data_IF_538172425230
#
_entry.id   IF_538172425230
#
_cell.length_a   1.000
_cell.length_b   1.000
_cell.length_c   1.000
_cell.angle_alpha   90.00
_cell.angle_beta   90.00
_cell.angle_gamma   90.00
#
_symmetry.space_group_name_H-M   'P 1'
#
loop_
_entity.id
_entity.type
_entity.pdbx_description
1 polymer ?
#
# COMPACT_ATOMS: atom_id res chain seq x y z
N UNK A 1 31.49 0.82 -2.05
CA UNK A 1 30.48 0.15 -2.09
C UNK A 1 29.71 1.16 -2.81
N UNK A 2 28.34 -0.13 -3.87
CA UNK A 2 27.58 0.60 -4.66
C UNK A 2 26.53 1.25 -3.38
N UNK A 3 25.81 2.28 -3.85
CA UNK A 3 24.89 3.45 -2.91
C UNK A 3 23.66 3.15 -4.10
N UNK A 4 22.36 2.36 -3.48
CA UNK A 4 21.05 3.06 -4.13
C UNK A 4 20.51 3.86 -3.69
N UNK A 5 19.87 4.99 -4.07
CA UNK A 5 19.23 6.08 -4.12
C UNK A 5 17.43 5.86 -4.18
N UNK A 6 16.83 5.96 -3.18
CA UNK A 6 15.43 5.73 -2.92
C UNK A 6 14.76 7.38 -3.22
N UNK A 7 13.99 7.59 -4.16
CA UNK A 7 13.35 9.28 -4.18
C UNK A 7 12.30 8.90 -3.71
N UNK A 8 11.58 9.05 -2.71
CA UNK A 8 9.96 9.74 -2.13
C UNK A 8 9.66 10.85 -1.60
N UNK A 9 9.57 11.87 -2.12
CA UNK A 9 9.03 13.04 -1.19
C UNK A 9 7.88 12.88 -0.51
N UNK A 10 7.00 11.97 -0.86
CA UNK A 10 5.58 12.09 0.09
C UNK A 10 5.49 11.29 1.58
N UNK A 11 5.24 11.47 2.18
CA UNK A 11 6.02 11.22 3.71
C UNK A 11 4.55 10.25 3.70
N UNK A 12 3.11 10.75 3.16
CA UNK A 12 1.92 10.49 3.83
C UNK A 12 1.74 9.15 3.23
N UNK A 13 0.39 8.19 4.17
CA UNK A 13 -0.06 6.79 4.13
C UNK A 13 0.84 6.00 4.21
N UNK A 14 1.42 5.01 3.68
CA UNK A 14 2.46 3.60 3.84
C UNK A 14 3.37 3.80 2.70
N UNK A 15 3.58 4.87 1.86
CA UNK A 15 4.51 5.07 0.79
C UNK A 15 5.75 5.04 2.22
N UNK A 16 6.21 5.50 3.36
CA UNK A 16 7.79 4.93 3.85
C UNK A 16 7.70 3.63 4.30
N UNK A 17 6.93 2.99 4.62
CA UNK A 17 6.64 1.47 4.82
C UNK A 17 6.96 1.03 3.25
N UNK A 18 6.94 1.20 2.59
CA UNK A 18 7.45 0.34 0.84
C UNK A 18 9.05 1.27 0.69
N UNK A 19 9.54 1.94 1.10
CA UNK A 19 10.18 2.24 1.33
C UNK A 19 11.37 1.75 2.17
N UNK A 20 11.26 1.72 3.90
CA UNK A 20 11.47 0.96 4.73
C UNK A 20 11.96 -0.51 4.08
N UNK A 21 10.63 -1.50 2.98
CA UNK A 21 11.15 -2.46 2.56
C UNK A 21 12.46 -2.42 1.61
N UNK A 22 12.09 -1.39 0.65
CA UNK A 22 13.03 -1.57 -0.28
C UNK A 22 14.32 -1.01 -0.08
N UNK A 23 14.68 -0.31 1.21
CA UNK A 23 15.60 0.06 1.73
C UNK A 23 15.82 -1.35 2.17
N UNK A 24 15.68 -2.21 2.94
CA UNK A 24 16.07 -3.33 3.69
C UNK A 24 16.68 -4.43 2.50
N UNK A 25 16.12 -4.53 1.65
CA UNK A 25 16.75 -5.30 0.09
C UNK A 25 17.79 -4.64 -0.45
N UNK A 26 17.79 -3.40 -0.68
CA UNK A 26 18.70 -2.73 -1.53
C UNK A 26 20.02 -2.69 -0.24
N UNK A 27 20.02 -2.73 0.91
CA UNK A 27 21.05 -2.66 2.06
C UNK A 27 21.72 -3.95 1.92
N UNK A 28 21.16 -5.10 1.24
CA UNK A 28 22.11 -6.38 1.36
C UNK A 28 23.34 -6.18 0.70
N UNK A 29 23.01 -5.11 -0.40
CA UNK A 29 24.32 -4.74 -1.83
C UNK A 29 25.10 -3.35 -1.45
N UNK A 30 24.98 -2.51 -0.52
CA UNK A 30 25.18 -1.74 -0.61
C UNK A 30 25.03 -0.65 0.62
N UNK A 31 25.16 0.72 0.41
CA UNK A 31 24.55 1.75 1.21
C UNK A 31 23.23 2.20 0.93
N UNK A 32 22.00 2.73 1.28
CA UNK A 32 21.18 3.22 0.69
C UNK A 32 21.07 4.83 1.59
N UNK A 33 20.56 5.62 0.50
CA UNK A 33 20.23 6.94 0.71
C UNK A 33 19.01 7.33 0.35
N UNK A 34 18.04 8.08 0.76
CA UNK A 34 16.93 8.34 0.70
C UNK A 34 16.99 9.55 0.01
N UNK A 35 16.29 10.31 -0.53
CA UNK A 35 15.92 12.03 -1.10
C UNK A 35 14.70 11.71 -0.62
N UNK A 36 13.63 13.13 0.32
CA UNK A 36 12.56 13.17 0.72
C UNK A 36 12.37 14.75 0.52
N UNK A 37 11.14 15.13 0.71
CA UNK A 37 10.70 16.74 1.28
C UNK A 37 10.99 17.13 2.41
N UNK A 38 11.33 18.59 2.24
CA UNK A 38 11.11 19.21 3.84
C UNK A 38 10.27 18.94 4.65
N UNK A 39 10.68 18.38 6.08
CA UNK A 39 10.22 18.70 7.30
C UNK A 39 9.81 16.94 7.51
N UNK A 40 10.08 15.91 6.11
CA UNK A 40 9.81 14.49 6.04
C UNK A 40 10.49 13.77 7.38
N UNK A 41 11.83 13.84 7.18
CA UNK A 41 12.87 13.09 8.37
C UNK A 41 12.52 13.60 9.89
N UNK A 42 11.72 14.43 10.13
CA UNK A 42 11.62 15.13 11.55
C UNK A 42 10.06 14.65 11.92
N UNK A 43 9.30 14.62 10.75
CA UNK A 43 7.51 14.01 10.91
C UNK A 43 7.22 12.77 11.40
N UNK A 44 6.26 12.75 11.59
CA UNK A 44 5.64 11.06 12.29
C UNK A 44 5.99 9.95 11.41
N UNK A 45 5.16 10.23 10.24
CA UNK A 45 5.77 9.00 9.17
C UNK A 45 7.26 8.00 9.31
N UNK A 46 7.94 9.56 9.40
CA UNK A 46 9.52 9.04 9.63
C UNK A 46 10.02 8.33 10.73
N UNK A 47 9.39 8.65 11.67
CA UNK A 47 9.56 7.49 13.56
C UNK A 47 8.86 6.40 13.12
N UNK A 48 7.95 6.38 12.95
CA UNK A 48 6.73 5.20 12.72
C UNK A 48 7.17 4.11 11.47
N UNK A 49 7.78 4.68 10.87
CA UNK A 49 8.10 3.62 9.31
C UNK A 49 9.70 3.50 9.17
N UNK A 50 10.16 4.50 9.51
CA UNK A 50 12.24 4.96 9.07
C UNK A 50 12.90 4.43 10.33
N UNK A 51 12.82 4.95 11.18
CA UNK A 51 13.06 4.84 12.41
C UNK A 51 14.19 4.09 12.82
N UNK A 52 13.86 2.90 12.29
CA UNK A 52 14.62 1.51 12.63
C UNK A 52 15.27 1.14 11.03
N UNK A 53 15.14 1.68 10.33
CA UNK A 53 15.80 1.75 8.44
C UNK A 53 17.22 2.21 9.14
N UNK A 54 18.37 1.53 8.40
CA UNK A 54 19.59 1.95 8.62
C UNK A 54 19.78 2.80 7.10
N UNK A 55 19.95 4.01 6.81
CA UNK A 55 20.81 5.00 5.86
C UNK A 55 21.64 5.13 5.80
N UNK A 56 22.55 5.31 4.86
CA UNK A 56 23.72 6.21 4.89
C UNK A 56 23.51 7.56 5.17
N UNK A 57 22.23 8.15 4.37
CA UNK A 57 21.82 9.66 4.62
C UNK A 57 20.51 9.29 4.46
N UNK A 58 19.60 10.46 4.82
CA UNK A 58 18.01 11.16 4.75
C UNK A 58 18.61 12.46 4.37
N UNK A 59 18.27 12.67 3.34
CA UNK A 59 18.36 13.95 2.50
C UNK A 59 17.07 14.78 2.45
N UNK A 60 16.62 15.67 2.29
CA UNK A 60 15.31 16.71 1.99
C UNK A 60 16.20 18.10 1.50
N UNK A 61 15.80 17.29 -0.24
CA UNK A 61 16.21 18.08 -1.11
C UNK A 61 14.65 18.36 -1.91
N UNK A 62 13.72 18.49 -1.43
CA UNK A 62 12.53 18.88 -2.14
C UNK A 62 11.63 19.50 -1.38
N UNK A 63 11.32 20.63 -1.86
CA UNK A 63 10.35 21.95 -1.54
C UNK A 63 8.92 21.47 -0.89
N UNK A 64 8.68 20.17 -1.71
CA UNK A 64 6.99 19.71 -2.00
C UNK A 64 7.05 18.76 -1.99
N UNK A 65 6.33 17.80 -1.81
CA UNK A 65 5.85 16.18 -1.93
C UNK A 65 5.66 15.88 -3.30
N UNK A 66 5.44 16.71 -4.15
CA UNK A 66 5.06 16.87 -5.50
C UNK A 66 6.49 17.62 -6.44
N UNK A 67 7.26 17.42 -6.15
CA UNK A 67 8.43 18.16 -6.77
C UNK A 67 8.42 17.63 -8.58
N UNK A 68 8.87 19.07 -9.36
CA UNK A 68 9.01 18.81 -10.55
C UNK A 68 9.75 17.06 -10.99
N UNK A 69 8.95 16.78 -12.08
CA UNK A 69 10.03 16.03 -12.80
C UNK A 69 11.49 16.44 -12.79
N UNK A 70 11.72 17.33 -13.50
CA UNK A 70 13.21 17.85 -13.52
C UNK A 70 14.32 17.66 -12.49
N UNK A 71 13.13 18.07 -11.37
CA UNK A 71 14.19 18.33 -9.77
C UNK A 71 14.32 17.18 -9.51
N UNK A 72 13.13 16.04 -9.20
CA UNK A 72 13.92 14.28 -9.34
C UNK A 72 15.16 13.88 -10.18
N UNK A 73 14.93 14.38 -11.47
CA UNK A 73 16.00 13.69 -12.48
C UNK A 73 17.67 14.40 -11.79
N UNK A 74 17.41 15.62 -11.81
CA UNK A 74 18.73 16.43 -11.35
C UNK A 74 18.65 16.18 -10.04
N UNK A 75 18.39 16.25 -8.67
CA UNK A 75 18.84 15.33 -7.59
C UNK A 75 19.44 14.16 -7.80
N UNK A 76 18.92 13.19 -8.49
CA UNK A 76 19.64 11.64 -8.94
C UNK A 76 20.63 11.91 -9.41
N UNK A 77 20.79 12.56 -10.54
CA UNK A 77 22.16 13.09 -11.02
C UNK A 77 23.26 13.73 -10.16
N UNK A 78 22.79 14.68 -9.46
CA UNK A 78 23.99 15.38 -8.71
C UNK A 78 24.49 14.06 -7.57
N UNK A 79 23.59 12.98 -6.93
CA UNK A 79 23.90 11.95 -6.48
C UNK A 79 24.98 10.97 -6.94
N UNK A 80 24.17 10.94 -8.50
CA UNK A 80 25.64 10.07 -9.18
C UNK A 80 26.95 10.64 -9.63
N UNK A 81 26.86 12.05 -9.48
CA UNK A 81 28.22 12.22 -9.68
C UNK A 81 29.02 12.30 -8.64
N UNK A 82 28.33 12.46 -7.21
CA UNK A 82 29.18 12.82 -5.37
C UNK A 82 29.29 10.93 -4.94
N UNK A 83 28.54 9.96 -5.67
CA UNK A 83 28.59 8.57 -4.88
C UNK A 83 28.53 7.75 -6.25
N UNK A 84 28.96 6.72 -5.54
CA UNK A 84 28.89 5.37 -7.04
C UNK A 84 27.87 5.05 -6.85
N UNK A 85 26.46 5.67 -7.26
CA UNK A 85 25.18 5.48 -7.21
C UNK A 85 24.94 4.21 -8.70
N UNK A 86 24.82 2.87 -8.09
CA UNK A 86 24.40 1.52 -8.19
C UNK A 86 22.79 1.97 -9.68
N UNK A 87 21.96 2.00 -8.06
CA UNK A 87 20.46 2.09 -8.35
C UNK A 87 20.01 3.08 -8.11
N UNK A 88 19.03 4.27 -8.42
CA UNK A 88 18.10 5.28 -8.12
C UNK A 88 16.61 4.04 -8.31
N UNK A 89 15.64 4.73 -7.43
CA UNK A 89 14.62 3.82 -7.14
C UNK A 89 13.27 5.16 -7.02
N UNK A 90 12.38 5.49 -8.27
CA UNK A 90 11.50 6.64 -7.47
C UNK A 90 10.69 5.77 -6.97
N UNK A 91 9.90 6.45 -6.11
CA UNK A 91 8.99 5.62 -5.33
C UNK A 91 7.13 5.46 -5.86
N UNK A 92 7.16 6.86 -6.25
CA UNK A 92 5.54 7.32 -6.76
C UNK A 92 6.05 7.53 -8.19
N UNK A 93 6.01 6.92 -9.05
CA UNK A 93 7.01 7.61 -10.70
C UNK A 93 5.84 7.75 -11.44
N UNK A 94 4.62 7.64 -11.30
CA UNK A 94 2.87 8.12 -11.96
C UNK A 94 2.72 8.95 -12.74
N UNK A 95 3.33 10.16 -12.28
CA UNK A 95 3.54 11.59 -12.94
C UNK A 95 4.40 12.07 -13.17
N UNK A 96 5.96 11.18 -13.00
CA UNK A 96 6.96 11.79 -13.33
C UNK A 96 7.33 11.03 -15.01
N UNK A 97 6.80 9.85 -15.19
CA UNK A 97 6.96 9.30 -16.05
C UNK A 97 6.68 9.44 -17.72
N UNK A 98 5.33 10.61 -17.42
CA UNK A 98 4.86 11.60 -18.72
C UNK A 98 6.02 12.23 -18.81
N UNK A 99 7.01 12.89 -18.39
CA UNK A 99 8.18 13.65 -18.75
C UNK A 99 9.63 13.01 -18.64
N UNK A 100 9.51 12.18 -18.21
CA UNK A 100 11.38 11.64 -17.42
C UNK A 100 11.95 11.65 -18.48
N UNK A 101 11.51 10.46 -20.01
CA UNK A 101 12.15 10.65 -21.00
C UNK A 101 13.06 11.73 -21.66
N UNK A 102 12.46 12.79 -21.79
CA UNK A 102 12.78 14.15 -21.95
C UNK A 102 13.85 14.64 -20.81
N UNK A 103 13.66 15.02 -19.56
CA UNK A 103 13.92 15.78 -18.76
C UNK A 103 15.49 14.91 -18.47
N UNK A 104 15.63 13.45 -17.71
CA UNK A 104 16.37 12.40 -17.18
C UNK A 104 17.19 12.49 -18.56
N UNK A 105 17.16 12.66 -19.66
CA UNK A 105 18.69 12.77 -20.82
C UNK A 105 18.94 13.95 -20.64
N UNK A 106 18.52 14.65 -20.07
CA UNK A 106 19.26 16.20 -20.32
C UNK A 106 20.71 15.95 -19.29
N UNK A 107 19.50 15.67 -17.81
CA UNK A 107 20.01 15.93 -16.51
C UNK A 107 21.59 14.69 -16.56
N UNK A 108 20.98 13.62 -17.15
CA UNK A 108 21.88 12.61 -16.99
C UNK A 108 22.89 12.55 -17.99
N UNK A 109 23.21 13.97 -18.78
CA UNK A 109 24.36 14.34 -19.79
C UNK A 109 25.84 14.27 -19.12
N UNK A 110 26.84 13.82 -19.27
CA UNK A 110 28.40 13.60 -18.77
C UNK A 110 28.09 12.44 -17.96
N UNK A 111 27.50 11.78 -17.22
CA UNK A 111 27.71 10.66 -16.65
C UNK A 111 28.57 9.79 -16.59
N UNK A 112 28.13 9.33 -18.32
CA UNK A 112 29.04 8.50 -18.76
C UNK A 112 29.27 7.06 -18.04
N UNK A 113 29.59 6.16 -17.67
CA UNK A 113 29.77 5.36 -16.47
C UNK A 113 28.87 5.23 -15.12
N UNK A 114 29.13 6.61 -14.80
CA UNK A 114 28.40 7.09 -13.12
C UNK A 114 26.85 6.99 -13.75
N UNK A 115 26.01 7.18 -15.17
CA UNK A 115 24.89 6.66 -14.93
C UNK A 115 24.31 5.69 -14.56
N UNK A 116 23.20 5.76 -13.07
CA UNK A 116 22.77 5.25 -12.56
C UNK A 116 21.61 3.81 -13.12
N UNK A 117 21.61 2.92 -12.72
CA UNK A 117 20.11 1.92 -13.25
C UNK A 117 18.98 2.70 -12.44
N UNK A 118 18.12 3.18 -13.34
CA UNK A 118 16.50 3.89 -13.20
C UNK A 118 15.97 2.96 -12.92
N UNK A 119 15.21 2.92 -11.91
CA UNK A 119 14.12 1.96 -11.17
C UNK A 119 12.43 2.86 -11.08
N UNK A 120 11.31 2.54 -11.54
CA UNK A 120 9.94 2.93 -11.52
C UNK A 120 8.82 2.39 -10.56
N UNK A 121 8.72 2.91 -9.65
CA UNK A 121 7.36 2.11 -9.15
C UNK A 121 6.45 3.14 -10.04
N UNK A 122 5.23 2.42 -10.02
CA UNK A 122 3.90 2.40 -10.61
C UNK A 122 2.50 2.33 -9.54
N UNK A 123 2.29 3.16 -8.72
CA UNK A 123 0.97 3.36 -7.91
C UNK A 123 -0.32 2.67 -8.47
N UNK A 124 -0.25 3.18 -9.74
CA UNK A 124 -1.75 3.14 -10.05
C UNK A 124 -1.72 2.66 -12.03
N UNK A 125 -0.88 1.79 -11.46
CA UNK A 125 -0.99 0.67 -12.81
C UNK A 125 -2.39 -0.45 -13.00
N UNK A 126 -2.90 -0.57 -13.98
CA UNK A 126 -4.23 -1.30 -14.02
C UNK A 126 -3.52 -2.35 -14.48
N UNK A 127 -3.11 -3.69 -13.77
CA UNK A 127 -2.67 -4.87 -14.17
C UNK A 127 -3.55 -5.77 -14.82
N UNK A 128 -4.81 -6.16 -14.05
CA UNK A 128 -5.56 -6.54 -14.54
C UNK A 128 -6.71 -6.01 -15.41
N UNK A 129 -7.21 -6.24 -16.59
CA UNK A 129 -8.44 -5.41 -17.14
C UNK A 129 -9.22 -6.78 -17.85
N UNK A 130 -10.22 -6.14 -17.81
CA UNK A 130 -11.47 -6.71 -18.87
C UNK A 130 -11.42 -5.72 -20.22
N UNK A 131 -11.81 -6.59 -21.32
CA UNK A 131 -11.27 -6.14 -22.47
C UNK A 131 -12.37 -4.78 -22.58
N UNK A 132 -13.76 -5.07 -21.68
CA UNK A 132 -14.80 -3.89 -21.93
C UNK A 132 -14.22 -2.57 -20.71
N UNK A 133 -12.89 -2.97 -20.18
CA UNK A 133 -12.43 -1.55 -19.17
C UNK A 133 -11.73 -0.30 -19.89
N UNK A 134 -12.80 0.06 -20.23
CA UNK A 134 -12.22 1.52 -21.31
C UNK A 134 -11.64 2.30 -20.71
N UNK A 135 -11.69 2.41 -19.12
CA UNK A 135 -10.88 3.90 -18.39
C UNK A 135 -9.54 3.04 -18.16
N UNK A 136 -9.86 1.83 -17.72
CA UNK A 136 -8.20 0.75 -17.26
C UNK A 136 -7.10 1.17 -18.17
N UNK A 137 -7.77 0.64 -19.36
CA UNK A 137 -7.05 0.74 -20.73
C UNK A 137 -6.20 2.07 -21.49
N UNK A 138 -6.99 3.29 -21.13
CA UNK A 138 -6.54 4.21 -21.07
C UNK A 138 -5.78 4.79 -20.25
N UNK A 139 -5.34 3.96 -19.64
CA UNK A 139 -4.12 4.86 -18.19
C UNK A 139 -2.86 3.49 -18.42
N UNK A 140 -3.73 2.51 -19.11
CA UNK A 140 -2.01 1.33 -19.38
C UNK A 140 -1.63 1.33 -20.30
N UNK A 141 -1.98 2.17 -21.59
CA UNK A 141 -1.98 1.93 -22.55
C UNK A 141 -0.97 3.01 -22.77
N UNK A 142 -0.87 4.43 -22.55
CA UNK A 142 0.04 5.68 -22.36
C UNK A 142 0.85 5.31 -21.18
N UNK A 143 0.83 4.50 -20.61
CA UNK A 143 1.90 4.59 -18.99
C UNK A 143 2.89 3.42 -19.84
N UNK A 144 2.49 2.29 -20.48
CA UNK A 144 3.44 1.51 -21.35
C UNK A 144 4.15 1.81 -22.04
N UNK A 145 3.30 2.65 -23.08
CA UNK A 145 4.18 3.77 -24.10
C UNK A 145 5.37 3.96 -23.63
N UNK A 146 4.81 5.31 -22.92
CA UNK A 146 5.81 5.98 -21.65
C UNK A 146 7.28 5.26 -21.25
N UNK A 147 7.11 4.06 -20.68
CA UNK A 147 7.88 3.44 -20.17
C UNK A 147 8.57 2.75 -21.02
N UNK A 148 8.11 2.33 -22.98
CA UNK A 148 9.05 1.69 -23.51
C UNK A 148 9.92 3.15 -23.98
N UNK A 149 8.94 4.28 -24.36
CA UNK A 149 9.96 5.23 -24.48
C UNK A 149 11.30 5.51 -23.66
N UNK A 150 10.72 5.88 -22.50
CA UNK A 150 11.73 6.26 -21.55
C UNK A 150 13.20 4.66 -21.14
N UNK A 151 13.13 3.72 -21.28
CA UNK A 151 13.86 2.60 -21.74
C UNK A 151 14.31 2.68 -22.84
N UNK A 152 14.06 2.67 -24.40
CA UNK A 152 14.49 2.93 -25.40
C UNK A 152 15.65 4.13 -25.18
N UNK A 153 15.69 5.22 -24.34
CA UNK A 153 16.45 6.52 -24.35
C UNK A 153 17.43 5.94 -23.79
N UNK A 154 17.36 5.04 -22.16
CA UNK A 154 18.52 4.24 -21.43
C UNK A 154 17.98 5.33 -20.69
N UNK A 155 16.80 6.01 -20.06
CA UNK A 155 16.82 6.66 -18.90
C UNK A 155 16.04 6.17 -17.67
N UNK A 156 15.63 5.04 -18.39
CA UNK A 156 14.38 4.33 -17.18
C UNK A 156 15.41 2.64 -17.73
N UNK A 157 15.23 2.09 -16.16
CA UNK A 157 15.84 0.49 -16.64
C UNK A 157 14.86 -0.54 -16.60
N UNK A 158 13.83 -0.11 -15.55
CA UNK A 158 12.88 -0.75 -14.65
C UNK A 158 11.76 -0.36 -14.38
N UNK A 159 10.65 -1.10 -14.67
CA UNK A 159 9.01 -0.51 -14.14
C UNK A 159 8.26 -1.72 -13.58
N UNK A 160 8.15 -1.39 -12.22
CA UNK A 160 7.10 -2.27 -11.62
C UNK A 160 6.15 -1.40 -11.48
N UNK A 161 4.61 -2.38 -11.43
CA UNK A 161 3.32 -1.32 -11.28
C UNK A 161 2.79 -2.09 -10.05
N UNK A 162 1.98 -1.80 -9.06
CA UNK A 162 1.33 -2.65 -8.25
C UNK A 162 0.26 -3.29 -8.73
N UNK A 163 0.25 -4.65 -7.91
CA UNK A 163 -0.90 -5.60 -8.30
C UNK A 163 -1.53 -6.16 -7.24
N UNK A 164 -3.21 -6.94 -7.70
CA UNK A 164 -3.47 -7.07 -6.42
C UNK A 164 -2.49 -8.80 -6.13
N UNK A 165 -2.78 -9.15 -4.83
CA UNK A 165 -1.95 -10.25 -3.51
C UNK A 165 -2.05 -11.62 -4.74
N UNK A 166 -3.42 -11.53 -5.57
CA UNK A 166 -3.91 -12.94 -6.62
C UNK A 166 -2.64 -12.58 -7.97
N UNK A 167 -2.69 -11.81 -7.95
CA UNK A 167 -1.92 -11.49 -9.18
C UNK A 167 -0.30 -11.54 -9.82
N UNK A 168 -0.25 -13.17 -9.74
CA UNK A 168 0.85 -13.86 -9.94
C UNK A 168 1.76 -13.75 -11.26
N UNK A 169 1.10 -13.04 -12.25
CA UNK A 169 1.76 -12.70 -13.52
C UNK A 169 2.90 -11.85 -13.13
N UNK A 170 3.92 -12.09 -14.13
CA UNK A 170 5.44 -11.15 -14.04
C UNK A 170 5.16 -10.12 -14.73
N UNK A 171 4.03 -9.75 -15.70
CA UNK A 171 4.11 -8.51 -16.44
C UNK A 171 5.77 -8.05 -17.42
N UNK A 172 5.06 -7.68 -18.65
CA UNK A 172 6.02 -8.05 -19.77
C UNK A 172 6.88 -6.62 -19.85
N UNK A 173 6.23 -5.45 -19.52
CA UNK A 173 6.77 -3.82 -20.13
C UNK A 173 6.90 -3.43 -18.32
N UNK A 174 5.57 -3.49 -17.73
CA UNK A 174 5.61 -2.83 -16.66
C UNK A 174 5.50 -4.54 -15.72
N UNK A 175 6.54 -4.33 -14.28
CA UNK A 175 6.66 -5.86 -13.87
C UNK A 175 5.91 -5.77 -12.86
N UNK A 176 5.15 -6.81 -12.31
CA UNK A 176 3.94 -7.03 -11.14
C UNK A 176 4.48 -6.95 -10.30
N UNK A 177 4.23 -5.75 -9.23
CA UNK A 177 4.71 -6.21 -7.22
C UNK A 177 3.38 -6.45 -6.65
N UNK A 178 3.11 -7.39 -5.83
CA UNK A 178 2.12 -7.49 -5.41
C UNK A 178 2.28 -6.58 -4.17
N UNK A 179 1.11 -6.24 -3.41
CA UNK A 179 0.81 -4.93 -2.11
C UNK A 179 1.36 -6.15 -0.89
N UNK A 180 2.55 -5.68 -0.16
CA UNK A 180 2.55 -7.30 1.11
C UNK A 180 1.85 -7.12 2.15
N UNK A 181 1.61 -8.37 2.92
CA UNK A 181 0.76 -8.79 3.69
C UNK A 181 1.55 -9.05 4.99
N UNK A 182 1.04 -7.86 5.91
CA UNK A 182 2.43 -7.00 6.61
C UNK A 182 1.03 -7.11 7.99
N UNK A 183 1.45 -8.02 8.90
CA UNK A 183 1.33 -7.41 10.23
C UNK A 183 1.71 -8.70 11.48
N UNK A 184 2.25 -7.50 12.46
CA UNK A 184 2.94 -8.14 13.64
C UNK A 184 1.95 -8.90 14.63
N UNK A 185 0.58 -8.86 14.50
CA UNK A 185 -0.37 -9.10 15.58
C UNK A 185 -1.48 -10.01 14.72
N UNK A 186 -1.91 -10.66 15.55
CA UNK A 186 -2.88 -12.28 14.81
C UNK A 186 -3.97 -12.40 15.65
N UNK A 187 -5.16 -12.26 14.91
CA UNK A 187 -6.70 -12.54 15.35
C UNK A 187 -6.72 -14.15 15.99
N UNK A 188 -5.56 -14.86 16.76
CA UNK A 188 -5.77 -15.80 17.57
C UNK A 188 -5.37 -14.71 19.02
N UNK A 189 -4.57 -14.14 19.22
CA UNK A 189 -3.72 -13.02 20.01
C UNK A 189 -5.24 -12.40 20.49
N UNK A 190 -6.20 -12.11 20.23
CA UNK A 190 -7.43 -11.39 20.42
C UNK A 190 -7.95 -11.04 21.26
N UNK A 191 -8.33 -11.66 22.39
CA UNK A 191 -8.50 -11.44 23.53
C UNK A 191 -7.66 -11.25 24.71
N UNK A 192 -6.41 -11.51 24.12
CA UNK A 192 -5.54 -10.68 24.95
C UNK A 192 -5.31 -9.37 24.39
N UNK A 193 -5.25 -9.16 23.43
CA UNK A 193 -5.23 -7.66 22.33
C UNK A 193 -6.33 -6.90 23.00
N UNK A 194 -7.19 -7.40 23.11
CA UNK A 194 -8.68 -6.57 23.45
C UNK A 194 -8.60 -6.13 25.01
N UNK A 195 -7.84 -6.93 25.68
CA UNK A 195 -7.97 -6.49 27.47
C UNK A 195 -6.65 -5.75 27.48
N UNK A 196 -5.51 -5.62 26.31
CA UNK A 196 -4.66 -4.67 26.19
C UNK A 196 -5.01 -2.95 25.94
N UNK A 197 -6.02 -3.34 24.91
CA UNK A 197 -6.80 -2.18 24.61
C UNK A 197 -7.84 -1.27 24.86
N UNK A 198 -8.11 -2.07 25.93
CA UNK A 198 -9.48 -1.76 26.88
C UNK A 198 -10.83 -1.89 25.88
N UNK A 199 -10.69 -3.03 25.46
CA UNK A 199 -11.35 -3.18 23.95
C UNK A 199 -12.91 -4.02 24.29
N UNK A 200 -14.05 -3.83 24.25
CA UNK A 200 -15.21 -4.92 25.05
C UNK A 200 -14.32 -5.95 24.32
N UNK A 201 -15.03 -7.25 25.19
CA UNK A 201 -14.25 -8.81 25.13
C UNK A 201 -15.55 -9.30 24.82
N UNK A 202 -16.65 -9.19 25.03
CA UNK A 202 -18.26 -9.84 24.74
C UNK A 202 -18.76 -9.56 23.46
N UNK A 203 -18.46 -8.21 23.45
CA UNK A 203 -19.17 -8.07 21.93
C UNK A 203 -18.16 -8.43 20.46
N UNK A 204 -18.83 -8.16 19.78
CA UNK A 204 -18.33 -8.65 18.15
C UNK A 204 -17.80 -7.28 18.13
N UNK A 205 -16.72 -6.90 17.06
CA UNK A 205 -16.30 -5.60 16.67
C UNK A 205 -15.61 -5.68 15.22
N UNK A 206 -16.54 -4.85 14.27
CA UNK A 206 -16.04 -4.47 13.27
C UNK A 206 -15.20 -3.12 12.70
N UNK A 207 -14.13 -2.97 12.42
CA UNK A 207 -13.22 -2.13 11.92
C UNK A 207 -13.15 -1.22 10.76
N UNK A 208 -12.86 -0.11 10.84
CA UNK A 208 -12.51 0.99 9.85
C UNK A 208 -10.99 1.29 10.35
N UNK A 209 -10.03 1.38 9.27
CA UNK A 209 -8.84 1.98 10.08
C UNK A 209 -8.25 2.88 9.06
N UNK A 210 -7.28 4.08 9.36
CA UNK A 210 -6.52 4.71 8.97
C UNK A 210 -7.08 5.83 8.40
N UNK A 211 -6.85 6.83 7.67
CA UNK A 211 -7.44 8.07 7.48
C UNK A 211 -8.74 8.14 7.40
N UNK A 212 -9.62 8.65 8.22
CA UNK A 212 -11.19 8.17 8.23
C UNK A 212 -11.66 9.63 7.96
N UNK A 213 -11.81 9.50 6.52
CA UNK A 213 -13.07 10.33 5.86
C UNK A 213 -14.16 10.04 5.30
N UNK A 214 -14.83 10.71 4.88
CA UNK A 214 -16.04 10.30 4.42
C UNK A 214 -15.94 9.17 2.88
N UNK A 215 -14.84 9.35 2.51
CA UNK A 215 -14.54 7.96 1.69
C UNK A 215 -14.36 6.82 2.13
N UNK A 216 -14.07 6.59 3.47
CA UNK A 216 -14.07 5.32 4.19
C UNK A 216 -15.81 4.83 4.57
N UNK A 217 -16.58 5.51 4.07
CA UNK A 217 -18.26 5.38 4.35
C UNK A 217 -18.33 4.82 5.84
N UNK A 218 -17.74 5.17 6.66
CA UNK A 218 -18.25 4.77 7.96
C UNK A 218 -19.78 4.78 7.97
N UNK A 219 -20.90 5.81 7.98
CA UNK A 219 -22.10 5.87 8.32
C UNK A 219 -22.72 4.48 7.44
N UNK A 220 -22.33 4.27 6.09
CA UNK A 220 -22.96 3.10 5.27
C UNK A 220 -22.60 1.59 6.20
N UNK A 221 -21.64 1.49 7.18
CA UNK A 221 -21.00 0.48 7.77
C UNK A 221 -22.02 0.10 8.95
N UNK A 222 -22.32 1.49 9.99
CA UNK A 222 -23.23 0.88 10.79
C UNK A 222 -24.39 0.98 10.12
N UNK A 223 -24.97 1.52 9.00
CA UNK A 223 -26.30 1.29 8.75
C UNK A 223 -26.28 -0.51 8.32
N UNK A 224 -25.35 -0.58 7.86
CA UNK A 224 -25.08 -2.38 7.50
C UNK A 224 -25.49 -3.00 8.72
N UNK A 225 -24.81 -2.82 9.68
CA UNK A 225 -24.96 -3.61 10.72
C UNK A 225 -26.65 -3.50 11.21
N UNK A 226 -27.25 -2.24 11.28
CA UNK A 226 -28.65 -1.89 11.53
C UNK A 226 -29.42 -2.95 10.53
N UNK A 227 -29.62 -2.69 9.51
CA UNK A 227 -30.14 -2.89 8.41
C UNK A 227 -30.67 -5.01 8.46
N UNK A 228 -29.71 -5.44 9.17
CA UNK A 228 -29.26 -6.84 8.94
C UNK A 228 -29.79 -7.56 10.54
N UNK A 229 -30.04 -6.62 11.86
CA UNK A 229 -30.29 -6.64 13.13
C UNK A 229 -28.77 -7.22 13.49
N UNK A 230 -27.67 -6.64 13.31
CA UNK A 230 -26.40 -6.75 14.35
C UNK A 230 -26.16 -5.99 15.80
N UNK A 231 -27.10 -6.14 16.24
CA UNK A 231 -27.42 -5.39 17.66
C UNK A 231 -26.44 -5.64 18.25
N UNK A 232 -25.45 -6.65 18.64
CA UNK A 232 -24.43 -7.35 19.47
C UNK A 232 -23.05 -6.95 18.83
N UNK A 233 -22.86 -5.80 17.95
CA UNK A 233 -21.63 -5.77 16.87
C UNK A 233 -21.32 -4.26 17.42
N UNK A 234 -19.88 -4.02 17.60
CA UNK A 234 -19.85 -2.45 17.76
C UNK A 234 -18.61 -2.39 16.56
N UNK A 235 -18.69 -0.87 16.22
CA UNK A 235 -17.88 -0.51 15.23
C UNK A 235 -17.10 0.83 15.71
N UNK A 236 -15.66 0.01 15.36
CA UNK A 236 -13.89 0.76 15.66
C UNK A 236 -13.78 1.84 14.82
N UNK A 237 -13.45 2.97 15.15
CA UNK A 237 -13.33 4.48 14.08
C UNK A 237 -11.75 4.20 14.63
N UNK A 238 -10.43 3.84 13.85
CA UNK A 238 -9.25 3.83 14.72
C UNK A 238 -8.48 4.42 13.12
N UNK A 239 -7.68 5.70 13.75
CA UNK A 239 -6.65 6.22 13.19
C UNK A 239 -7.03 7.83 13.13
N UNK A 240 -6.38 8.68 12.02
CA UNK A 240 -7.20 9.95 11.84
C UNK A 240 -8.04 10.44 11.68
N UNK A 241 -9.15 10.98 12.44
CA UNK A 241 -10.66 11.04 12.02
C UNK A 241 -10.94 12.53 11.43
N UNK A 242 -11.46 12.87 10.12
CA UNK A 242 -11.32 14.46 9.75
C UNK A 242 -12.90 14.51 10.52
N UNK A 243 -12.76 15.88 10.36
CA UNK A 243 -13.83 16.32 10.71
C UNK A 243 -15.14 16.87 10.57
N UNK A 244 -15.16 16.16 9.09
CA UNK A 244 -16.86 15.62 8.83
C UNK A 244 -16.99 14.26 9.50
N UNK A 245 -16.17 13.12 9.61
CA UNK A 245 -16.73 12.19 10.38
C UNK A 245 -16.86 12.22 11.58
N UNK A 246 -16.17 13.34 12.10
CA UNK A 246 -16.28 13.53 13.76
C UNK A 246 -18.04 14.22 13.81
N UNK A 247 -18.10 14.95 12.95
CA UNK A 247 -19.20 15.89 12.77
C UNK A 247 -20.82 14.78 12.74
N UNK A 248 -20.45 13.58 11.77
CA UNK A 248 -21.51 12.37 11.68
C UNK A 248 -21.53 12.08 13.30
N UNK A 249 -20.60 11.43 13.76
CA UNK A 249 -20.27 10.81 15.30
C UNK A 249 -21.34 11.27 16.37
N UNK A 250 -20.82 12.99 15.93
CA UNK A 250 -21.43 13.84 17.54
C UNK A 250 -22.78 13.60 16.89
N UNK A 251 -23.67 13.58 15.53
CA UNK A 251 -25.23 13.71 15.65
C UNK A 251 -25.75 12.19 15.52
N UNK A 252 -24.87 11.33 15.75
CA UNK A 252 -25.43 10.15 15.83
C UNK A 252 -26.37 10.14 17.08
N UNK A 253 -27.61 9.12 17.13
CA UNK A 253 -28.39 9.08 18.44
C UNK A 253 -27.55 8.41 19.56
N UNK A 254 -28.66 8.32 20.85
CA UNK A 254 -27.30 7.76 21.55
C UNK A 254 -27.63 6.33 21.47
N UNK A 255 -28.14 5.90 21.20
CA UNK A 255 -28.24 4.02 21.04
C UNK A 255 -27.34 3.85 19.81
N UNK A 256 -27.56 4.38 18.68
CA UNK A 256 -26.26 4.33 17.60
C UNK A 256 -24.47 4.81 18.46
N UNK A 257 -24.60 6.20 18.68
CA UNK A 257 -23.34 6.69 19.44
C UNK A 257 -22.56 5.27 20.28
N UNK A 258 -23.58 4.49 21.05
CA UNK A 258 -22.91 3.93 22.20
C UNK A 258 -22.28 2.81 22.02
N UNK A 259 -22.57 2.63 20.26
CA UNK A 259 -21.87 1.44 19.74
C UNK A 259 -20.58 1.41 18.55
N UNK A 260 -20.44 3.04 18.71
CA UNK A 260 -19.71 3.28 17.68
C UNK A 260 -18.14 3.71 19.38
N UNK A 261 -17.29 2.80 18.65
CA UNK A 261 -15.41 3.08 19.54
C UNK A 261 -14.88 3.53 18.58
N UNK A 262 -13.83 4.88 19.56
CA UNK A 262 -13.44 5.27 18.74
C UNK A 262 -11.48 5.63 19.32
N UNK A 263 -10.75 5.67 18.39
CA UNK A 263 -9.26 5.59 18.50
C UNK A 263 -9.14 6.55 17.65
N UNK A 264 -9.16 7.60 18.10
CA UNK A 264 -7.96 8.63 17.33
C UNK A 264 -6.99 9.76 17.53
N UNK A 265 -6.43 9.62 16.10
CA UNK A 265 -4.87 9.77 16.27
C UNK A 265 -3.91 9.40 15.11
N UNK A 266 -2.98 9.56 15.19
CA UNK A 266 -1.69 8.71 14.34
C UNK A 266 -1.43 8.04 15.02
N UNK A 267 -1.66 6.39 13.94
CA UNK A 267 -1.26 4.97 14.90
C UNK A 267 0.00 4.49 14.45
N UNK A 268 0.67 4.42 15.41
CA UNK A 268 1.63 3.16 15.01
C UNK A 268 1.43 2.19 14.50
N UNK A 269 2.61 1.49 13.32
CA UNK A 269 2.19 0.05 13.10
C UNK A 269 2.20 -1.13 13.93
N UNK A 270 2.76 -0.74 15.02
CA UNK A 270 2.52 -1.86 16.27
C UNK A 270 0.43 -1.85 16.63
N UNK A 271 0.54 -0.48 16.95
CA UNK A 271 -0.67 -0.52 17.33
C UNK A 271 -1.97 -0.53 16.27
N UNK A 272 -1.40 -0.21 15.24
CA UNK A 272 -2.69 -0.40 13.83
C UNK A 272 -2.66 -2.07 13.61
N UNK A 273 -1.71 -2.72 13.96
CA UNK A 273 -1.51 -4.19 14.03
C UNK A 273 -2.43 -5.04 14.73
N UNK A 274 -2.30 -4.43 15.90
CA UNK A 274 -3.18 -4.87 17.45
C UNK A 274 -4.55 -4.89 16.94
N UNK A 275 -4.47 -3.27 17.02
CA UNK A 275 -6.20 -2.78 16.62
C UNK A 275 -7.08 -4.10 15.40
N UNK A 276 -6.17 -4.16 14.02
CA UNK A 276 -6.66 -5.02 13.16
C UNK A 276 -6.83 -6.37 13.65
N UNK A 277 -5.86 -6.94 14.41
CA UNK A 277 -5.92 -8.13 14.95
C UNK A 277 -7.46 -8.47 16.42
N UNK A 278 -7.35 -7.16 16.41
CA UNK A 278 -8.70 -7.21 17.85
C UNK A 278 -10.33 -7.29 17.36
N UNK A 279 -10.25 -7.21 15.88
CA UNK A 279 -11.81 -6.77 15.28
C UNK A 279 -11.92 -8.09 14.59
N UNK A 280 -13.45 -8.17 14.85
CA UNK A 280 -13.72 -10.00 14.28
C UNK A 280 -14.12 -9.96 13.16
N UNK A 281 -13.67 -8.46 12.14
CA UNK A 281 -13.74 -8.34 10.59
C UNK A 281 -13.66 -7.14 10.45
N UNK A 282 -12.98 -7.20 9.11
CA UNK A 282 -12.42 -5.72 8.54
C UNK A 282 -13.46 -5.11 7.68
N UNK A 283 -14.48 -4.13 7.63
CA UNK A 283 -15.28 -4.02 6.45
C UNK A 283 -14.08 -2.86 5.38
N UNK A 284 -14.22 -2.92 4.22
CA UNK A 284 -13.57 -2.11 2.93
C UNK A 284 -14.90 -1.53 2.10
N UNK A 285 -15.42 -0.77 2.99
CA UNK A 285 -16.53 0.06 1.67
C UNK A 285 -15.82 1.20 0.58
N UNK A 286 -15.01 0.85 -0.29
CA UNK A 286 -14.18 1.98 -0.71
C UNK A 286 -14.90 1.62 -1.96
N UNK A 287 -15.12 3.47 -3.14
CA UNK A 287 -15.13 3.27 -4.25
C UNK A 287 -14.45 3.24 -5.27
N UNK A 288 -13.22 3.32 -4.88
CA UNK A 288 -11.67 3.60 -5.81
C UNK A 288 -11.58 1.83 -6.01
N UNK A 289 -10.95 1.62 -7.23
CA UNK A 289 -10.81 0.37 -7.69
C UNK A 289 -9.08 -0.23 -7.56
N UNK A 290 -8.61 0.14 -5.95
CA UNK A 290 -6.92 -0.19 -5.79
C UNK A 290 -7.02 -1.64 -4.79
N UNK A 291 -6.10 -2.06 -4.66
CA UNK A 291 -5.42 -2.97 -3.12
C UNK A 291 -5.73 -2.17 -1.78
N UNK A 292 -5.62 -2.58 -1.20
CA UNK A 292 -5.97 -1.58 0.37
C UNK A 292 -4.87 -2.64 1.10
N UNK A 293 -4.12 -1.77 1.82
CA UNK A 293 -2.65 -1.75 2.61
C UNK A 293 -3.83 -2.58 4.05
N UNK A 294 -4.71 -1.67 3.91
CA UNK A 294 -5.51 -2.40 5.67
C UNK A 294 -5.72 -3.97 5.64
N UNK A 295 -6.28 -4.05 3.95
CA UNK A 295 -6.54 -5.91 3.59
C UNK A 295 -5.85 -6.65 3.87
N UNK A 296 -4.19 -5.95 3.37
CA UNK A 296 -3.12 -6.77 3.57
C UNK A 296 -2.83 -7.28 4.86
N UNK A 297 -2.94 -6.31 5.75
CA UNK A 297 -2.75 -6.57 7.58
C UNK A 297 -3.79 -7.50 7.77
N UNK A 298 -5.07 -7.21 7.40
CA UNK A 298 -6.34 -8.12 7.76
C UNK A 298 -5.83 -9.38 7.35
N UNK A 299 -5.88 -9.63 6.09
CA UNK A 299 -5.19 -11.36 5.46
C UNK A 299 -4.35 -11.73 6.38
N UNK A 300 -2.92 -10.94 7.02
CA UNK A 300 -1.64 -11.09 7.77
C UNK A 300 -2.39 -11.59 8.72
N UNK A 301 -3.02 -11.01 9.50
CA UNK A 301 -3.46 -11.31 10.85
C UNK A 301 -4.61 -12.26 11.05
N UNK A 302 -5.06 -12.87 9.77
CA UNK A 302 -6.09 -13.74 9.49
C UNK A 302 -7.67 -13.69 10.05
N UNK A 303 -7.37 -11.83 10.35
CA UNK A 303 -9.05 -11.55 10.43
C UNK A 303 -9.73 -10.98 8.83
N UNK A 304 -11.31 -11.55 8.68
CA UNK A 304 -11.76 -11.79 7.88
C UNK A 304 -11.89 -10.07 7.24
N UNK A 305 -12.49 -9.87 5.70
CA UNK A 305 -12.29 -8.91 5.26
C UNK A 305 -13.74 -9.04 4.58
N UNK A 306 -14.57 -7.65 4.39
CA UNK A 306 -16.23 -7.62 3.58
C UNK A 306 -15.61 -6.63 2.71
N UNK A 307 -15.40 -6.65 1.33
CA UNK A 307 -14.81 -5.88 0.66
C UNK A 307 -16.18 -5.53 -0.13
N UNK A 308 -16.32 -3.96 -0.07
CA UNK A 308 -17.58 -3.66 -1.14
C UNK A 308 -17.16 -2.43 -2.45
N UNK A 309 -17.55 -2.25 -3.74
CA UNK A 309 -17.39 -1.44 -4.77
C UNK A 309 -15.92 -1.52 -5.05
N UNK A 310 -15.47 -3.00 -5.53
CA UNK A 310 -14.04 -2.71 -5.93
C UNK A 310 -13.89 -4.57 -6.06
N UNK A 311 -13.70 -4.77 -7.87
CA UNK A 311 -13.54 -5.82 -8.43
C UNK A 311 -12.17 -6.55 -8.29
N UNK A 312 -11.22 -5.40 -8.12
CA UNK A 312 -10.13 -5.91 -7.61
C UNK A 312 -9.73 -6.53 -6.05
N UNK A 313 -10.14 -5.94 -5.29
CA UNK A 313 -10.39 -6.72 -3.80
C UNK A 313 -11.19 -7.62 -3.53
N UNK A 314 -11.96 -7.86 -4.53
CA UNK A 314 -12.95 -8.73 -4.63
C UNK A 314 -12.11 -10.22 -5.00
N UNK A 315 -11.93 -10.09 -6.43
CA UNK A 315 -10.59 -11.01 -7.26
C UNK A 315 -9.83 -11.41 -6.18
N UNK A 316 -9.35 -10.84 -4.93
CA UNK A 316 -8.09 -11.33 -4.07
C UNK A 316 -8.54 -12.19 -2.93
N UNK A 317 -10.11 -11.09 -2.51
CA UNK A 317 -10.87 -12.29 -1.62
C UNK A 317 -10.85 -13.28 -1.88
N UNK A 318 -11.53 -13.69 -2.94
CA UNK A 318 -11.35 -14.86 -3.31
C UNK A 318 -10.64 -15.65 -3.68
N UNK A 319 -9.17 -15.38 -4.22
CA UNK A 319 -8.54 -16.15 -4.55
C UNK A 319 -8.02 -16.21 -2.86
N UNK A 320 -7.64 -15.44 -1.69
CA UNK A 320 -6.95 -15.82 -0.60
C UNK A 320 -8.00 -16.37 0.48
N UNK A 321 -9.01 -16.23 0.43
CA UNK A 321 -10.15 -16.99 1.20
C UNK A 321 -10.50 -16.12 2.12
N UNK A 322 -9.94 -14.76 2.53
CA UNK A 322 -9.74 -13.88 3.44
C UNK A 322 -10.75 -13.00 3.71
N UNK A 323 -12.67 -13.29 3.40
CA UNK A 323 -13.95 -12.77 3.51
C UNK A 323 -14.69 -13.02 2.50
N UNK A 324 -15.65 -12.02 2.64
CA UNK A 324 -16.75 -11.50 1.96
C UNK A 324 -16.93 -10.73 0.92
N UNK A 325 -17.56 -11.35 -0.34
CA UNK A 325 -17.50 -9.74 -1.20
C UNK A 325 -19.20 -9.23 -1.25
N UNK A 326 -19.46 -7.85 -1.60
CA UNK A 326 -20.74 -7.11 -1.29
C UNK A 326 -20.51 -5.62 -2.25
N UNK A 327 -21.76 -5.38 -2.94
CA UNK A 327 -22.14 -4.40 -3.03
C UNK A 327 -22.10 -2.98 -1.75
N UNK A 328 -22.10 -1.91 -2.71
CA UNK A 328 -21.85 -0.31 -1.79
C UNK A 328 -23.47 -0.36 -1.31
N UNK A 329 -23.62 -1.24 -1.10
CA UNK A 329 -25.31 -1.29 -0.03
C UNK A 329 -25.30 -1.53 1.67
N UNK A 330 -26.36 -0.91 2.24
CA UNK A 330 -26.20 -1.50 3.94
C UNK A 330 -26.70 -2.88 3.73
N UNK A 331 -27.63 -3.56 2.69
CA UNK A 331 -28.10 -4.40 2.98
C UNK A 331 -26.76 -5.43 2.48
N UNK A 332 -26.36 -5.51 1.22
CA UNK A 332 -25.45 -6.44 0.82
C UNK A 332 -24.08 -6.32 1.66
N UNK A 333 -23.83 -5.22 2.30
CA UNK A 333 -22.74 -5.53 3.26
C UNK A 333 -23.08 -6.24 5.09
N UNK A 334 -23.94 -5.51 5.01
CA UNK A 334 -24.73 -6.53 6.36
C UNK A 334 -24.60 -7.67 6.12
N UNK A 335 -25.43 -8.84 4.55
CA UNK A 335 -25.33 -9.85 4.76
C UNK A 335 -23.94 -10.35 4.46
N UNK A 336 -23.11 -9.57 3.92
CA UNK A 336 -21.69 -10.38 3.77
C UNK A 336 -21.45 -10.10 5.32
N UNK A 337 -21.19 -9.48 6.03
CA UNK A 337 -20.87 -9.40 7.43
C UNK A 337 -21.63 -10.69 8.71
N UNK A 338 -22.85 -11.31 7.88
CA UNK A 338 -23.61 -11.68 8.51
C UNK A 338 -23.11 -13.38 8.33
N UNK A 339 -22.51 -13.66 6.77
CA UNK A 339 -21.54 -14.49 6.56
C UNK A 339 -20.30 -15.06 6.68
N UNK A 340 -19.98 -13.76 7.16
CA UNK A 340 -18.61 -13.95 8.00
C UNK A 340 -18.65 -14.48 9.34
N UNK A 341 -19.62 -13.95 9.95
CA UNK A 341 -20.03 -14.25 11.47
C UNK A 341 -20.47 -15.69 11.58
N UNK A 342 -21.01 -16.22 10.50
CA UNK A 342 -21.57 -17.87 10.67
C UNK A 342 -20.33 -18.66 10.29
N UNK A 343 -19.15 -18.27 10.05
CA UNK A 343 -17.92 -19.08 9.41
C UNK A 343 -17.33 -19.67 10.95
N UNK A 344 -17.10 -20.74 10.88
CA UNK A 344 -15.86 -21.42 12.26
C UNK A 344 -14.76 -20.22 11.93
N UNK A 345 -14.37 -19.72 13.02
CA UNK A 345 -13.21 -18.58 12.80
C UNK A 345 -11.69 -19.63 12.88
N UNK A 346 -11.97 -21.06 13.18
CA UNK A 346 -10.54 -22.08 13.46
C UNK A 346 -10.41 -22.86 11.86
N UNK A 347 -11.54 -22.43 11.09
CA UNK A 347 -11.68 -23.34 9.90
C UNK A 347 -10.76 -23.01 8.93
N UNK A 348 -9.90 -23.87 8.60
CA UNK A 348 -8.29 -23.67 7.49
C UNK A 348 -9.41 -22.58 6.17
N UNK A 349 -8.17 -21.85 6.24
CA UNK A 349 -9.12 -20.83 4.46
C UNK A 349 -8.69 -21.61 3.75
N UNK A 350 -8.88 -21.71 2.93
CA UNK A 350 -8.33 -22.45 1.35
C UNK A 350 -7.86 -21.12 0.37
N UNK A 351 -6.28 -20.91 0.96
CA UNK A 351 -5.94 -20.02 -0.30
C UNK A 351 -5.30 -20.30 -1.18
N UNK A 352 -5.27 -19.77 -2.59
CA UNK A 352 -4.91 -20.20 -3.50
C UNK A 352 -3.30 -19.64 -4.15
N UNK A 353 -3.58 -18.17 -3.35
CA UNK A 353 -2.19 -18.30 -3.84
C UNK A 353 -1.60 -17.86 -2.44
N UNK A 354 0.27 -17.97 -2.54
CA UNK A 354 1.08 -17.64 -1.59
C UNK A 354 1.15 -16.38 -0.93
N UNK A 355 1.09 -15.82 0.75
CA UNK A 355 1.35 -14.64 1.10
C UNK A 355 2.00 -13.95 -0.21
N UNK A 356 1.64 -12.65 0.21
CA UNK A 356 2.54 -11.41 -0.67
C UNK A 356 3.58 -11.04 0.35
N UNK A 357 4.76 -11.16 0.45
CA UNK A 357 6.07 -10.77 0.97
C UNK A 357 6.63 -9.75 0.66
N UNK A 358 6.71 -8.65 1.91
CA UNK A 358 8.17 -7.32 1.72
C UNK A 358 8.94 -8.08 1.03
N UNK A 359 10.02 -8.35 0.98
CA UNK A 359 10.86 -9.18 0.42
C UNK A 359 11.27 -9.74 -1.73
N UNK A 360 9.84 -9.99 -1.92
CA UNK A 360 8.94 -10.05 -3.38
C UNK A 360 8.61 -9.13 -3.37
N UNK A 361 8.36 -7.98 -2.99
CA UNK A 361 7.44 -6.85 -3.35
C UNK A 361 8.81 -6.15 -3.46
N UNK A 362 10.23 -5.51 -2.96
CA UNK A 362 11.12 -5.66 -2.65
C UNK A 362 11.86 -5.68 -3.82
N UNK A 363 11.75 -6.96 -4.34
CA UNK A 363 13.34 -7.68 -5.03
C UNK A 363 12.28 -7.68 -6.78
N UNK A 364 11.43 -7.71 -7.02
CA UNK A 364 10.12 -7.35 -8.06
C UNK A 364 10.28 -5.91 -8.44
N UNK A 365 10.45 -4.77 -7.63
CA UNK A 365 10.86 -3.59 -7.57
C UNK A 365 11.46 -3.19 -8.16
N UNK A 366 13.02 -3.62 -8.03
CA UNK A 366 14.40 -3.46 -7.44
C UNK A 366 14.67 -4.22 -9.17
N UNK A 367 13.85 -5.10 -9.73
CA UNK A 367 14.30 -5.99 -10.56
C UNK A 367 15.65 -6.29 -10.06
N UNK A 368 15.59 -7.61 -8.99
CA UNK A 368 16.59 -8.52 -8.61
C UNK A 368 16.36 -9.93 -8.64
N UNK A 369 17.20 -10.65 -8.51
CA UNK A 369 16.73 -11.81 -8.01
C UNK A 369 17.49 -11.91 -6.86
N UNK A 370 17.18 -13.47 -5.78
CA UNK A 370 17.25 -13.82 -4.58
C UNK A 370 19.05 -13.14 -3.85
N UNK A 371 19.43 -13.43 -5.08
CA UNK A 371 21.26 -13.14 -4.33
C UNK A 371 21.58 -11.19 -4.81
N UNK A 372 20.77 -10.47 -5.23
CA UNK A 372 20.57 -9.11 -5.28
C UNK A 372 21.36 -8.98 -7.20
N UNK A 373 21.00 -9.95 -7.67
CA UNK A 373 21.70 -9.64 -9.03
C UNK A 373 20.78 -9.10 -10.26
N UNK A 374 20.70 -8.39 -10.61
CA UNK A 374 19.79 -7.42 -11.53
C UNK A 374 19.37 -8.92 -12.66
N UNK A 375 17.71 -8.81 -12.51
CA UNK A 375 17.43 -9.98 -13.41
C UNK A 375 17.10 -9.13 -15.22
N UNK A 376 18.17 -9.66 -15.74
CA UNK A 376 18.15 -8.73 -17.11
C UNK A 376 16.33 -9.64 -17.77
N UNK A 377 16.09 -8.65 -18.86
CA UNK A 377 14.67 -8.94 -19.60
C UNK A 377 15.48 -9.90 -20.37
N UNK A 378 14.45 -11.40 -19.59
CA UNK A 378 14.77 -12.79 -20.18
C UNK A 378 14.03 -12.50 -21.93
N UNK A 379 14.74 -12.37 -22.77
CA UNK A 379 13.98 -12.99 -24.06
C UNK A 379 13.17 -14.41 -24.10
N UNK A 380 11.58 -13.91 -24.27
CA UNK A 380 11.07 -15.27 -24.60
C UNK A 380 11.58 -15.86 -25.64
N UNK A 381 12.11 -17.03 -25.54
CA UNK A 381 12.22 -17.81 -26.75
C UNK A 381 11.05 -18.71 -26.94
#
# INVERSE_FOLDING_TARGET
MSVTVIVEPDPSGHRFQAVANVAAVAAESGDVVLLTSAGSATGEAFEVYLSDTRFAAVEEVFGDVYPPTRQMAAEVARKARELDVSTAVVMDADQSLKKWFLVARSEFRGLGRRKPRVVFMLTRYPAKLKLTDTVGWKLRIPKATLAVAAMATGTLHHVAGFAGREDMATGWIVRRTRDPEICTAHSRDRAAIRAELDLPADRRIVGIFGLLSERKNAPLVLDALKAVGLDDVDLLLAGSIQPEVWAWINALPEADRARVIVQDGFLSNELLDKLVAAVDAAPIALTNNGPSGIMGKALAAEVPVVSAGSEVRARELIATDGGETAELTPESIGAALQRVFAKDPDAPRRNTVPPATADEFSRNLLGVDANGRVVGRTPRR
#
